data_IF_687955964063
#
_entry.id   IF_687955964063
#
_cell.length_a   1.000
_cell.length_b   1.000
_cell.length_c   1.000
_cell.angle_alpha   90.00
_cell.angle_beta   90.00
_cell.angle_gamma   90.00
#
_symmetry.space_group_name_H-M   'P 1'
#
loop_
_entity.id
_entity.type
_entity.pdbx_description
1 polymer ?
#
# COMPACT_ATOMS: atom_id res chain seq x y z
N UNK A 1 -28.00 -5.50 -0.14
CA UNK A 1 -27.39 -5.15 1.09
C UNK A 1 -25.77 -4.85 0.57
N UNK A 2 -24.66 -5.15 0.04
CA UNK A 2 -23.92 -5.34 0.07
C UNK A 2 -23.30 -3.48 -0.52
N UNK A 3 -23.87 -2.97 -1.37
CA UNK A 3 -23.93 -1.23 -1.61
C UNK A 3 -24.12 -0.64 -0.55
N UNK A 4 -24.76 -1.08 0.53
CA UNK A 4 -25.56 -0.03 1.48
C UNK A 4 -24.09 -0.65 2.85
N UNK A 5 -23.88 -1.68 3.04
CA UNK A 5 -22.46 -1.79 3.72
C UNK A 5 -21.12 -1.25 2.67
N UNK A 6 -21.38 -1.15 1.81
CA UNK A 6 -20.10 -0.73 1.53
C UNK A 6 -20.05 1.12 1.53
N UNK A 7 -21.32 0.94 1.39
CA UNK A 7 -21.46 2.81 1.64
C UNK A 7 -21.24 3.13 2.94
N UNK A 8 -21.77 2.63 4.12
CA UNK A 8 -21.23 2.52 5.95
C UNK A 8 -20.24 2.65 5.82
N UNK A 9 -19.26 1.21 5.18
CA UNK A 9 -17.91 1.27 5.46
C UNK A 9 -17.38 2.63 4.81
N UNK A 10 -17.20 3.26 3.68
CA UNK A 10 -16.75 4.64 3.32
C UNK A 10 -17.06 5.66 4.48
N UNK A 11 -18.07 5.88 4.81
CA UNK A 11 -18.46 6.70 5.84
C UNK A 11 -17.59 6.60 7.05
N UNK A 12 -17.43 5.31 7.45
CA UNK A 12 -16.60 4.98 8.63
C UNK A 12 -15.33 5.77 8.08
N UNK A 13 -14.72 5.56 7.09
CA UNK A 13 -13.35 6.59 6.89
C UNK A 13 -13.38 7.70 6.57
N UNK A 14 -14.83 8.32 6.18
CA UNK A 14 -14.88 9.63 6.12
C UNK A 14 -14.94 10.09 7.51
N UNK A 15 -15.07 9.62 8.58
CA UNK A 15 -15.20 10.31 10.16
C UNK A 15 -13.94 10.10 10.61
N UNK A 16 -12.90 9.07 10.26
CA UNK A 16 -11.77 9.12 10.68
C UNK A 16 -10.46 10.33 9.85
N UNK A 17 -11.39 10.47 8.58
CA UNK A 17 -10.72 11.96 7.55
C UNK A 17 -11.60 13.21 7.91
N UNK A 18 -11.45 13.77 8.68
CA UNK A 18 -12.24 14.67 9.06
C UNK A 18 -11.68 15.87 7.37
N UNK A 19 -13.12 16.59 6.96
CA UNK A 19 -13.16 16.88 6.15
C UNK A 19 -12.57 18.30 6.28
N UNK A 20 -11.73 18.58 5.68
CA UNK A 20 -11.11 20.19 5.85
C UNK A 20 -12.12 20.93 5.96
N UNK A 21 -12.40 21.57 7.41
CA UNK A 21 -12.93 22.60 7.39
C UNK A 21 -11.87 23.94 7.23
N UNK A 22 -11.97 24.63 6.20
CA UNK A 22 -12.04 26.03 6.16
C UNK A 22 -12.17 26.89 7.56
N UNK A 23 -12.17 26.62 8.61
CA UNK A 23 -11.85 27.32 10.01
C UNK A 23 -10.71 28.62 10.00
N UNK A 24 -10.86 29.70 9.41
CA UNK A 24 -10.27 31.03 9.64
C UNK A 24 -10.03 31.22 11.24
N UNK A 25 -9.58 30.30 11.58
CA UNK A 25 -8.41 30.53 12.62
C UNK A 25 -6.82 30.92 12.47
N UNK A 26 -6.22 31.44 12.48
CA UNK A 26 -4.84 31.72 12.41
C UNK A 26 -4.12 31.05 13.01
N UNK A 27 -3.64 29.60 12.65
CA UNK A 27 -3.02 28.48 13.44
C UNK A 27 -1.55 28.72 12.96
N UNK A 28 -0.29 29.10 13.45
CA UNK A 28 1.04 29.02 13.28
C UNK A 28 1.05 28.54 11.94
N UNK A 29 2.39 28.93 10.83
CA UNK A 29 2.00 28.54 9.58
C UNK A 29 2.67 27.13 9.90
N UNK A 30 1.94 25.99 9.63
CA UNK A 30 2.00 24.95 9.49
C UNK A 30 3.14 24.42 8.89
N UNK A 31 4.31 24.19 9.21
CA UNK A 31 5.35 23.42 8.82
C UNK A 31 5.09 22.41 7.75
N UNK A 32 5.98 22.58 6.80
CA UNK A 32 5.16 21.30 5.65
C UNK A 32 5.96 19.72 5.98
N UNK A 33 6.79 19.68 6.45
CA UNK A 33 7.69 18.82 7.25
C UNK A 33 6.75 17.89 8.61
N UNK A 34 6.11 18.67 9.20
CA UNK A 34 5.46 18.23 10.10
C UNK A 34 3.95 17.63 9.66
N UNK A 35 3.48 18.97 8.65
CA UNK A 35 2.46 17.62 7.63
C UNK A 35 2.72 16.76 7.16
N UNK A 36 3.56 16.81 6.67
CA UNK A 36 3.53 15.49 5.77
C UNK A 36 3.57 14.32 6.58
N UNK A 37 4.21 14.39 7.88
CA UNK A 37 4.53 13.24 8.74
C UNK A 37 3.06 12.85 9.30
N UNK A 38 2.03 14.03 9.75
CA UNK A 38 0.77 13.54 10.09
C UNK A 38 -0.12 13.09 9.23
N UNK A 39 0.01 13.12 7.99
CA UNK A 39 -0.43 12.48 7.06
C UNK A 39 0.06 11.03 6.83
N UNK A 40 1.13 10.86 6.65
CA UNK A 40 1.90 9.46 6.70
C UNK A 40 1.30 8.95 7.85
N UNK A 41 0.99 9.22 9.08
CA UNK A 41 0.76 8.66 10.30
C UNK A 41 -0.91 8.00 9.99
N UNK A 42 -1.53 9.24 9.06
CA UNK A 42 -2.94 9.28 9.03
C UNK A 42 -2.91 7.73 8.01
N UNK A 43 -2.56 7.77 6.87
CA UNK A 43 -2.57 6.67 6.28
C UNK A 43 -2.01 5.10 6.93
N UNK A 44 -1.40 4.88 7.52
CA UNK A 44 -0.87 4.00 8.15
C UNK A 44 -1.82 3.55 9.22
N UNK A 45 -2.58 4.25 10.06
CA UNK A 45 -3.38 3.79 10.76
C UNK A 45 -4.67 3.46 9.56
N UNK A 46 -5.13 3.83 8.57
CA UNK A 46 -6.06 3.51 7.27
C UNK A 46 -5.84 2.20 6.95
N UNK A 47 -4.60 1.54 6.83
CA UNK A 47 -4.14 0.87 5.84
C UNK A 47 -4.07 -0.31 6.89
N UNK A 48 -3.75 0.00 8.62
CA UNK A 48 -4.05 -1.09 9.81
C UNK A 48 -5.31 -1.74 9.91
N UNK A 49 -6.12 -0.31 9.71
CA UNK A 49 -7.43 -0.81 9.59
C UNK A 49 -8.07 -1.84 8.38
N UNK A 50 -7.88 -1.01 7.64
CA UNK A 50 -8.46 -2.07 6.37
C UNK A 50 -7.57 -3.69 6.08
N UNK A 51 -6.06 -3.75 6.38
CA UNK A 51 -5.95 -4.88 6.45
C UNK A 51 -6.12 -5.94 7.75
N UNK A 52 -6.94 -5.40 8.84
CA UNK A 52 -7.75 -6.21 9.91
C UNK A 52 -9.24 -6.53 9.27
N UNK A 53 -9.70 -5.39 8.70
CA UNK A 53 -10.86 -6.14 8.10
C UNK A 53 -11.19 -6.70 7.01
N UNK A 54 -9.77 -6.52 5.82
CA UNK A 54 -10.26 -7.77 4.93
C UNK A 54 -9.40 -9.30 5.42
N UNK A 55 -9.70 -9.04 6.79
CA UNK A 55 -8.83 -10.87 7.65
C UNK A 55 -7.73 -11.24 8.19
N UNK A 56 -6.84 -10.19 7.92
CA UNK A 56 -5.71 -10.60 8.33
C UNK A 56 -5.68 -10.52 9.64
N UNK A 57 -4.69 -10.76 10.85
CA UNK A 57 -4.12 -10.92 12.07
C UNK A 57 -3.17 -11.02 12.10
N UNK A 58 -2.56 -11.25 13.51
CA UNK A 58 -1.57 -10.99 14.46
C UNK A 58 -0.53 -9.59 14.02
N UNK A 59 -1.41 -8.39 13.79
CA UNK A 59 -0.88 -6.79 13.11
C UNK A 59 0.08 -6.64 14.35
N UNK A 60 1.51 -6.14 13.60
CA UNK A 60 2.17 -5.87 14.25
C UNK A 60 2.08 -4.02 15.05
N UNK A 61 2.20 -3.87 16.38
CA UNK A 61 1.58 -2.66 17.16
C UNK A 61 2.79 -1.40 16.79
N UNK A 62 4.29 -1.88 16.50
CA UNK A 62 5.09 -1.37 16.02
C UNK A 62 5.46 -1.54 14.82
N UNK A 63 6.46 -0.55 14.04
CA UNK A 63 7.17 -0.99 12.43
C UNK A 63 8.05 -2.00 12.81
N UNK A 64 8.67 -2.90 12.03
CA UNK A 64 9.75 -3.86 11.88
C UNK A 64 10.79 -3.25 11.30
N UNK A 65 12.03 -3.25 11.94
CA UNK A 65 13.54 -2.71 11.22
C UNK A 65 13.84 -4.28 11.03
N UNK A 66 14.46 -3.93 9.79
CA UNK A 66 15.05 -5.66 9.33
C UNK A 66 16.76 -5.35 9.26
N UNK A 67 17.53 -6.57 9.11
CA UNK A 67 18.74 -6.28 9.43
C UNK A 67 19.32 -5.28 8.21
N UNK A 68 18.43 -5.41 7.04
CA UNK A 68 19.20 -5.07 5.53
C UNK A 68 18.79 -2.86 5.67
N UNK A 69 18.50 -2.90 6.87
CA UNK A 69 17.89 -1.02 7.54
C UNK A 69 16.76 -1.04 6.62
N UNK A 70 16.03 -1.82 6.17
CA UNK A 70 15.03 -1.71 5.49
C UNK A 70 13.55 -1.72 6.62
N UNK A 71 12.75 -0.39 6.96
CA UNK A 71 11.33 -0.47 8.00
C UNK A 71 10.39 -1.06 7.37
N UNK A 72 9.67 -1.99 7.49
CA UNK A 72 8.09 -2.35 7.44
C UNK A 72 7.28 -1.76 8.39
N UNK A 73 6.58 -1.00 7.37
CA UNK A 73 5.30 -0.38 8.27
C UNK A 73 3.65 -0.82 9.35
N UNK A 74 3.98 -2.24 8.68
CA UNK A 74 2.93 -3.39 8.96
C UNK A 74 3.15 -4.78 8.56
N UNK A 75 3.16 -5.54 10.06
CA UNK A 75 3.42 -6.71 9.42
C UNK A 75 2.38 -7.63 10.00
N UNK A 76 1.50 -8.49 9.40
CA UNK A 76 0.37 -9.16 9.35
C UNK A 76 0.29 -10.87 8.98
N UNK A 77 -0.52 -11.76 9.45
CA UNK A 77 -0.26 -13.14 9.07
C UNK A 77 -1.66 -13.08 8.49
N UNK A 78 -1.63 -14.29 7.42
CA UNK A 78 -2.90 -14.66 6.71
C UNK A 78 -3.93 -15.58 7.27
N UNK A 79 -4.61 -17.02 7.11
CA UNK A 79 -5.30 -17.34 7.78
C UNK A 79 -4.62 -18.60 7.64
N UNK A 80 -3.72 -19.05 6.80
CA UNK A 80 -2.60 -20.32 6.87
C UNK A 80 -1.40 -19.85 7.55
N UNK A 81 -1.52 -18.58 8.74
CA UNK A 81 -0.38 -18.09 9.35
C UNK A 81 1.08 -17.59 8.32
N UNK A 82 0.59 -17.37 7.26
CA UNK A 82 1.67 -16.62 6.44
C UNK A 82 2.28 -15.50 6.52
N UNK A 83 3.17 -14.55 6.31
CA UNK A 83 3.90 -13.36 6.89
C UNK A 83 3.69 -12.45 5.59
N UNK A 84 3.01 -11.29 5.98
CA UNK A 84 2.95 -10.31 5.19
C UNK A 84 3.51 -9.29 5.11
N UNK A 85 4.32 -8.67 4.66
CA UNK A 85 4.59 -7.14 4.82
C UNK A 85 4.28 -6.10 4.03
N UNK A 86 3.75 -5.28 4.22
CA UNK A 86 3.39 -3.98 4.07
C UNK A 86 4.00 -2.48 4.14
N UNK A 87 4.31 -2.00 3.44
CA UNK A 87 5.21 -0.49 3.20
C UNK A 87 4.09 0.02 2.55
N UNK A 88 3.26 1.41 3.46
CA UNK A 88 2.35 2.35 3.18
C UNK A 88 2.86 3.44 2.74
N UNK A 89 2.29 3.88 1.80
CA UNK A 89 2.60 5.06 1.09
C UNK A 89 1.06 6.11 0.92
N UNK A 90 1.34 7.24 1.59
CA UNK A 90 -0.02 8.11 0.85
C UNK A 90 -0.21 9.38 1.73
N UNK A 91 -0.97 10.13 1.01
CA UNK A 91 -1.19 11.42 1.92
C UNK A 91 -2.42 11.53 1.06
N UNK A 92 -3.38 12.56 1.56
CA UNK A 92 -5.04 12.75 1.76
C UNK A 92 -5.20 14.05 1.04
N UNK A 93 -4.35 14.60 1.11
CA UNK A 93 -4.05 16.20 0.68
C UNK A 93 -4.01 16.60 -0.65
N UNK A 94 -3.18 15.79 -1.53
CA UNK A 94 -2.76 16.26 -2.93
C UNK A 94 -2.95 15.54 -3.69
N UNK A 95 -3.48 16.02 -5.27
CA UNK A 95 -4.00 14.72 -6.65
C UNK A 95 -3.11 14.41 -6.79
N UNK A 96 -1.77 14.02 -6.56
CA UNK A 96 -0.50 13.21 -6.75
C UNK A 96 0.16 12.85 -5.84
N UNK A 97 -0.90 11.69 -5.56
CA UNK A 97 -0.74 11.32 -3.96
C UNK A 97 0.34 9.82 -3.96
N UNK A 98 0.70 9.33 -2.85
CA UNK A 98 1.22 7.74 -2.79
C UNK A 98 1.76 7.30 -4.14
N UNK A 99 2.20 6.12 -4.66
CA UNK A 99 3.11 5.61 -5.80
C UNK A 99 3.12 6.71 -7.02
N UNK A 100 1.95 7.32 -7.20
CA UNK A 100 1.88 8.26 -8.48
C UNK A 100 3.40 9.44 -8.45
N UNK A 101 3.58 9.64 -7.58
CA UNK A 101 4.90 10.32 -7.35
C UNK A 101 6.24 9.72 -7.71
N UNK A 102 6.89 9.74 -8.28
CA UNK A 102 7.93 9.04 -8.98
C UNK A 102 8.92 9.18 -8.17
N UNK A 103 9.35 9.59 -7.15
CA UNK A 103 10.12 9.83 -5.91
C UNK A 103 9.86 8.79 -4.76
N UNK A 104 8.13 8.59 -4.32
CA UNK A 104 7.55 7.59 -3.54
C UNK A 104 7.91 6.44 -3.97
N UNK A 105 7.72 6.58 -5.43
CA UNK A 105 8.07 5.11 -6.28
C UNK A 105 9.21 4.35 -6.29
N UNK A 106 9.91 5.33 -6.45
CA UNK A 106 11.54 5.16 -6.52
C UNK A 106 12.52 4.06 -5.02
N UNK A 107 11.71 5.14 -4.04
CA UNK A 107 11.81 4.95 -2.52
C UNK A 107 11.10 3.90 -2.16
N UNK A 108 10.39 3.39 -2.87
CA UNK A 108 9.21 2.03 -1.82
C UNK A 108 10.10 0.75 -3.10
N UNK A 109 10.59 0.93 -4.67
CA UNK A 109 10.99 -0.19 -5.34
C UNK A 109 12.09 0.37 -4.87
N UNK A 110 13.05 0.64 -4.07
CA UNK A 110 14.52 0.78 -4.01
C UNK A 110 14.78 -0.37 -2.22
N UNK A 111 13.16 -0.12 -1.43
CA UNK A 111 13.00 -0.74 0.05
C UNK A 111 12.84 -2.39 -0.15
N UNK A 112 12.15 -2.34 -1.47
CA UNK A 112 11.55 -3.51 -2.09
C UNK A 112 12.98 -4.51 -2.20
N UNK A 113 13.56 -3.78 -3.42
CA UNK A 113 15.11 -4.48 -3.88
C UNK A 113 15.78 -4.84 -2.50
N UNK A 114 16.30 -4.06 -1.65
CA UNK A 114 16.97 -3.81 -0.13
C UNK A 114 16.64 -5.14 0.41
N UNK A 115 15.29 -4.91 0.49
CA UNK A 115 14.41 -6.53 1.34
C UNK A 115 14.76 -7.74 1.26
N UNK A 116 15.06 -7.72 -0.40
CA UNK A 116 15.48 -9.38 -0.52
C UNK A 116 16.76 -9.65 0.05
N UNK A 117 17.55 -9.05 0.33
CA UNK A 117 18.91 -9.24 0.85
C UNK A 117 18.81 -9.42 2.58
N UNK A 118 17.27 -9.76 2.76
CA UNK A 118 17.60 -10.31 4.51
C UNK A 118 16.53 -11.80 4.27
N UNK A 119 17.10 -12.64 5.04
CA UNK A 119 16.94 -13.58 5.47
C UNK A 119 15.43 -13.84 5.97
N UNK A 120 15.57 -13.32 7.05
CA UNK A 120 13.94 -13.05 7.49
C UNK A 120 12.59 -12.60 6.23
N UNK A 121 12.82 -12.26 5.23
CA UNK A 121 12.18 -12.03 4.36
C UNK A 121 11.61 -12.77 3.75
N UNK A 122 12.60 -14.03 3.14
CA UNK A 122 12.41 -14.75 2.05
C UNK A 122 10.90 -15.55 1.79
N UNK A 123 10.12 -15.84 3.34
CA UNK A 123 8.95 -16.46 3.36
C UNK A 123 7.83 -15.32 3.02
N UNK A 124 8.43 -14.13 3.32
CA UNK A 124 7.37 -13.29 3.85
C UNK A 124 6.80 -12.40 2.40
N UNK A 125 5.16 -12.23 2.15
CA UNK A 125 5.04 -11.59 0.97
C UNK A 125 5.44 -9.76 1.29
N UNK A 126 5.50 -9.51 0.12
CA UNK A 126 5.18 -7.33 0.42
C UNK A 126 5.18 -6.95 -0.83
N UNK A 127 3.45 -6.11 -0.14
CA UNK A 127 2.61 -5.88 -0.32
C UNK A 127 2.71 -3.97 -0.65
N UNK A 128 2.79 -3.04 -1.53
CA UNK A 128 2.49 -1.76 -1.47
C UNK A 128 1.18 -1.55 -1.04
N UNK A 129 0.72 -0.59 0.12
CA UNK A 129 -0.45 -0.26 0.32
C UNK A 129 -0.51 1.06 -0.31
N UNK A 130 -0.70 2.05 -1.13
CA UNK A 130 -0.80 3.33 -1.44
C UNK A 130 -2.33 3.84 -1.56
N UNK A 131 -2.43 5.30 -0.79
CA UNK A 131 -3.63 5.81 -1.67
C UNK A 131 -3.86 6.22 -3.47
N UNK A 132 -2.61 5.79 -4.54
CA UNK A 132 -3.01 6.04 -5.71
C UNK A 132 -1.65 5.48 -6.70
N UNK A 133 -2.22 4.50 -7.17
CA UNK A 133 -1.06 3.66 -8.48
C UNK A 133 -0.55 4.59 -9.40
N UNK A 134 0.28 4.71 -9.88
CA UNK A 134 0.95 5.07 -11.32
C UNK A 134 -0.35 4.07 -12.37
N UNK A 135 -0.89 5.11 -12.94
CA UNK A 135 -1.96 4.95 -14.13
C UNK A 135 -0.79 4.50 -15.85
N UNK A 136 0.05 5.33 -15.55
CA UNK A 136 0.95 5.17 -17.10
C UNK A 136 2.37 5.39 -16.48
N UNK A 137 3.09 5.67 -17.96
CA UNK A 137 4.72 6.09 -18.03
C UNK A 137 5.05 5.18 -17.63
N UNK A 138 6.58 5.50 -17.45
CA UNK A 138 7.77 5.19 -16.32
C UNK A 138 7.13 3.99 -15.36
N UNK A 139 6.42 4.89 -14.46
CA UNK A 139 6.00 4.84 -12.97
C UNK A 139 5.47 3.17 -13.27
N UNK A 140 4.57 3.02 -14.13
CA UNK A 140 3.64 2.37 -14.28
C UNK A 140 4.42 0.76 -14.94
N UNK A 141 5.33 1.37 -15.82
CA UNK A 141 6.10 0.42 -16.50
C UNK A 141 7.65 -0.22 -15.30
N UNK A 142 7.79 0.32 -14.26
CA UNK A 142 8.88 0.28 -13.76
C UNK A 142 7.78 -0.52 -12.49
N UNK A 143 6.96 0.03 -12.02
CA UNK A 143 6.28 -0.89 -11.06
C UNK A 143 5.68 -2.25 -11.21
N UNK A 144 5.39 -2.69 -12.60
CA UNK A 144 5.27 -4.02 -13.47
C UNK A 144 6.38 -4.57 -13.50
N UNK A 145 7.40 -4.36 -14.03
CA UNK A 145 8.57 -4.91 -13.66
C UNK A 145 8.77 -5.64 -12.94
N UNK A 146 8.82 -5.11 -11.92
CA UNK A 146 9.16 -5.34 -10.19
C UNK A 146 7.98 -6.30 -9.52
N UNK A 147 7.02 -6.60 -10.40
CA UNK A 147 6.23 -7.27 -9.47
C UNK A 147 5.95 -8.73 -10.42
N UNK A 148 6.64 -8.90 -12.00
CA UNK A 148 6.30 -10.06 -12.47
C UNK A 148 7.30 -10.97 -12.46
N UNK A 149 7.68 -12.38 -12.73
CA UNK A 149 8.69 -13.11 -13.03
C UNK A 149 8.81 -13.80 -11.91
N UNK A 150 9.99 -14.78 -11.67
CA UNK A 150 10.32 -15.75 -10.83
C UNK A 150 10.81 -14.54 -9.36
N UNK A 151 11.70 -13.65 -10.46
CA UNK A 151 12.54 -12.84 -8.70
C UNK A 151 11.51 -11.04 -8.74
N UNK A 152 10.41 -11.38 -8.48
CA UNK A 152 9.60 -10.51 -8.05
C UNK A 152 10.02 -10.02 -6.80
N UNK A 153 10.17 -8.55 -6.72
CA UNK A 153 10.68 -7.90 -5.73
C UNK A 153 9.16 -7.09 -4.89
N UNK A 154 8.07 -7.24 -5.46
CA UNK A 154 7.16 -6.84 -4.83
C UNK A 154 6.17 -7.61 -5.38
N UNK A 155 5.34 -8.21 -4.57
CA UNK A 155 4.29 -9.19 -4.53
C UNK A 155 2.66 -8.34 -5.41
N UNK A 156 2.31 -7.65 -4.87
CA UNK A 156 1.21 -6.71 -5.36
C UNK A 156 0.99 -5.43 -4.48
N UNK A 157 0.61 -4.04 -5.61
CA UNK A 157 0.32 -2.93 -4.90
C UNK A 157 -0.92 -2.48 -5.17
N UNK A 158 -1.29 -2.23 -4.12
CA UNK A 158 -2.86 -2.09 -3.59
C UNK A 158 -3.08 -0.62 -3.63
N UNK A 159 -4.29 -0.15 -4.12
CA UNK A 159 -4.65 1.24 -3.92
C UNK A 159 -6.17 0.83 -2.68
N UNK A 160 -5.57 1.02 -1.40
CA UNK A 160 -5.85 0.70 -0.81
C UNK A 160 -7.16 1.20 -0.20
N UNK A 161 -7.86 2.42 -0.86
CA UNK A 161 -9.04 2.72 -0.50
C UNK A 161 -10.07 1.98 -1.81
N UNK A 162 -9.90 1.46 -2.88
CA UNK A 162 -10.58 0.45 -3.39
C UNK A 162 -11.09 -0.52 -3.52
N UNK A 163 -12.32 -0.27 -3.99
CA UNK A 163 -13.21 -1.73 -3.32
C UNK A 163 -12.41 -3.10 -4.24
N UNK A 164 -12.01 -2.97 -5.40
CA UNK A 164 -11.16 -3.54 -6.07
C UNK A 164 -9.39 -4.09 -5.23
N UNK A 165 -9.14 -3.19 -4.81
CA UNK A 165 -7.92 -3.75 -4.01
C UNK A 165 -8.35 -4.45 -2.81
N UNK A 166 -9.06 -3.83 -1.51
CA UNK A 166 -9.56 -4.76 -0.31
C UNK A 166 -10.36 -6.06 -0.95
N UNK A 167 -10.77 -6.25 -1.93
CA UNK A 167 -11.30 -7.73 -2.52
C UNK A 167 -9.88 -8.66 -2.72
N UNK A 168 -8.65 -7.89 -2.94
CA UNK A 168 -7.82 -8.62 -3.48
C UNK A 168 -6.84 -8.70 -2.00
N UNK A 169 -6.70 -7.96 -0.90
CA UNK A 169 -6.34 -8.07 0.42
C UNK A 169 -7.25 -9.11 1.02
N UNK A 170 -8.82 -9.23 1.02
CA UNK A 170 -9.48 -10.29 1.15
C UNK A 170 -9.05 -11.54 1.04
N UNK A 171 -8.62 -11.75 -0.32
CA UNK A 171 -8.95 -13.31 -1.07
C UNK A 171 -7.16 -13.94 -0.34
N UNK A 172 -6.08 -11.79 -0.24
CA UNK A 172 -4.77 -12.84 -0.07
C UNK A 172 -5.06 -13.25 1.76
N UNK A 173 -5.46 -12.56 2.52
CA UNK A 173 -5.93 -13.16 3.67
C UNK A 173 -6.78 -14.55 4.10
N UNK A 174 -7.51 -14.89 2.91
CA UNK A 174 -8.24 -16.22 3.11
C UNK A 174 -7.52 -17.70 2.67
N UNK A 175 -6.52 -17.02 1.03
CA UNK A 175 -5.75 -18.15 0.71
C UNK A 175 -4.35 -17.84 1.21
N UNK A 176 -3.61 -17.34 1.77
CA UNK A 176 -2.60 -17.09 2.24
C UNK A 176 -1.39 -16.97 1.26
N UNK A 177 -0.45 -17.75 1.73
CA UNK A 177 0.88 -17.70 0.88
C UNK A 177 0.56 -18.45 -0.61
N UNK A 178 -0.64 -19.48 -1.25
CA UNK A 178 -0.61 -19.53 -1.97
C UNK A 178 -1.38 -18.62 -2.96
N UNK A 179 -2.17 -17.81 -2.66
CA UNK A 179 -2.44 -16.87 -3.44
C UNK A 179 -1.78 -16.62 -4.74
N UNK A 180 -2.37 -15.96 -5.52
CA UNK A 180 -1.34 -15.59 -6.88
C UNK A 180 -1.55 -14.23 -6.66
N UNK A 181 -0.39 -13.28 -7.02
CA UNK A 181 -0.53 -11.97 -7.69
C UNK A 181 -1.91 -11.37 -8.55
N UNK A 182 -1.83 -10.32 -8.51
CA UNK A 182 -2.86 -10.31 -9.60
C UNK A 182 -2.61 -10.78 -11.09
N UNK A 183 -3.09 -10.99 -11.97
CA UNK A 183 -2.68 -11.19 -13.32
C UNK A 183 -1.57 -10.33 -14.01
N UNK A 184 -0.65 -10.54 -13.92
CA UNK A 184 0.18 -9.16 -14.90
C UNK A 184 -0.60 -8.73 -15.47
N UNK A 185 -1.37 -8.10 -16.16
CA UNK A 185 -2.09 -7.31 -16.93
C UNK A 185 -2.00 -7.19 -18.37
N UNK A 186 -2.00 -8.59 -19.05
CA UNK A 186 -1.10 -8.75 -20.01
C UNK A 186 -0.82 -8.25 -20.90
N UNK A 187 0.35 -8.70 -21.65
CA UNK A 187 1.20 -8.73 -22.37
C UNK A 187 1.28 -6.63 -22.93
N UNK A 188 2.03 -6.04 -22.50
CA UNK A 188 1.45 -4.61 -22.94
C UNK A 188 1.39 -4.85 -24.63
N UNK A 189 0.61 -4.56 -25.06
CA UNK A 189 0.70 -4.48 -26.77
C UNK A 189 2.11 -3.99 -26.90
N UNK A 190 3.03 -4.31 -27.90
CA UNK A 190 4.29 -4.01 -28.50
C UNK A 190 3.23 -2.30 -29.30
N UNK A 191 3.72 -1.37 -28.50
CA UNK A 191 3.40 0.40 -29.16
C UNK A 191 4.37 -0.03 -30.76
N UNK A 192 3.94 -0.10 -31.68
CA UNK A 192 4.62 0.13 -32.98
C UNK A 192 5.28 1.01 -33.09
N UNK A 193 6.81 1.03 -33.19
CA UNK A 193 7.95 1.81 -32.91
C UNK A 193 7.57 2.54 -34.42
N UNK A 194 7.29 3.61 -34.70
CA UNK A 194 7.43 4.29 -35.50
C UNK A 194 7.59 5.92 -35.12
#
# INVERSE_FOLDING_TARGET
>A
ARLAEHQARLERFRVIIPASKNDSGESPPDDPQARAIREGQKAEDIARIIVEECGFTGLSLKKKALKCGVVIDLVAQSADGAIWHFDVTGSFTSERDGLRRTDTLWKSLGKAAARQFDAECESARYVFLTTSLPESGAGLKALRACQQGDKRIVFDAIAMLSAEGQQRLQRYAMVGIEADPPDSIGPAEPEALF
#
